data_IF_748496584869
#
_entry.id   IF_748496584869
#
_cell.length_a   1.000
_cell.length_b   1.000
_cell.length_c   1.000
_cell.angle_alpha   90.00
_cell.angle_beta   90.00
_cell.angle_gamma   90.00
#
_symmetry.space_group_name_H-M   'P 1'
#
loop_
_entity.id
_entity.type
_entity.pdbx_description
1 polymer ?
#
# COMPACT_ATOMS: atom_id res chain seq x y z
N UNK A 1 -5.62 10.13 10.75
CA UNK A 1 -4.33 11.19 11.51
C UNK A 1 -3.78 11.51 10.27
N UNK A 2 -2.79 12.72 10.43
CA UNK A 2 -1.93 13.40 9.35
C UNK A 2 -0.71 12.96 9.10
N UNK A 3 -0.28 11.83 8.23
CA UNK A 3 0.94 11.36 8.29
C UNK A 3 1.79 12.35 7.39
N UNK A 4 3.22 12.66 7.53
CA UNK A 4 4.05 13.50 6.67
C UNK A 4 4.78 12.85 5.34
N UNK A 5 4.02 13.10 4.32
CA UNK A 5 4.03 12.27 3.23
C UNK A 5 5.01 13.16 2.38
N UNK A 6 5.89 12.10 1.78
CA UNK A 6 7.12 12.49 0.97
C UNK A 6 6.63 11.87 -0.88
N UNK A 7 6.83 12.22 -1.88
CA UNK A 7 6.62 11.90 -2.60
C UNK A 7 7.62 11.70 -4.04
N UNK A 8 8.11 10.49 -3.94
CA UNK A 8 9.29 10.24 -4.77
C UNK A 8 8.89 9.71 -6.30
N UNK A 9 9.30 10.52 -7.26
CA UNK A 9 9.45 9.77 -8.74
C UNK A 9 10.47 8.85 -8.96
N UNK A 10 10.17 7.54 -8.74
CA UNK A 10 11.06 6.45 -9.52
C UNK A 10 11.01 6.58 -10.95
N UNK A 11 11.74 7.52 -11.65
CA UNK A 11 12.66 7.84 -12.83
C UNK A 11 13.65 6.80 -12.93
N UNK A 12 13.17 5.80 -14.07
CA UNK A 12 14.60 4.94 -14.51
C UNK A 12 15.70 5.61 -14.30
N UNK A 13 16.75 4.95 -13.74
CA UNK A 13 17.98 5.49 -14.11
C UNK A 13 18.88 5.50 -15.35
N UNK A 14 19.48 7.03 -15.72
CA UNK A 14 19.38 7.18 -16.71
C UNK A 14 20.09 6.33 -18.10
N UNK A 15 19.31 5.91 -18.96
CA UNK A 15 19.35 5.40 -20.12
C UNK A 15 19.34 4.14 -20.34
N UNK A 16 18.07 4.06 -20.99
CA UNK A 16 17.33 3.88 -22.37
C UNK A 16 16.36 4.18 -22.96
N UNK A 17 16.34 4.41 -24.16
CA UNK A 17 14.96 4.63 -25.19
C UNK A 17 13.91 3.66 -24.84
N UNK A 18 12.92 3.55 -24.81
CA UNK A 18 11.51 2.88 -24.78
C UNK A 18 10.36 3.48 -24.46
N UNK A 19 9.67 4.38 -25.51
CA UNK A 19 8.08 4.57 -25.50
C UNK A 19 7.38 3.78 -24.06
N UNK A 20 7.57 3.76 -22.99
CA UNK A 20 6.16 3.28 -22.09
C UNK A 20 6.69 3.51 -20.75
N UNK A 21 7.21 4.52 -20.63
CA UNK A 21 8.33 4.60 -18.76
C UNK A 21 7.25 5.64 -18.30
N UNK A 22 5.79 4.82 -18.04
CA UNK A 22 5.14 5.54 -16.90
C UNK A 22 5.94 5.78 -15.23
N UNK A 23 6.60 7.27 -14.83
CA UNK A 23 7.01 6.87 -13.97
C UNK A 23 5.74 7.17 -12.94
N UNK A 24 6.56 5.95 -12.33
CA UNK A 24 6.00 5.70 -10.66
C UNK A 24 6.05 6.44 -9.76
N UNK A 25 5.14 6.92 -9.13
CA UNK A 25 5.16 7.78 -7.99
C UNK A 25 4.76 7.30 -6.91
N UNK A 26 5.89 7.39 -5.83
CA UNK A 26 5.80 6.29 -4.30
C UNK A 26 5.57 7.61 -3.33
N UNK A 27 4.26 7.47 -3.07
CA UNK A 27 3.71 8.38 -1.83
C UNK A 27 4.40 7.35 -0.89
N UNK A 28 5.74 8.22 -0.01
CA UNK A 28 6.12 7.63 1.21
C UNK A 28 5.97 8.30 2.64
N UNK A 29 5.58 7.42 3.62
CA UNK A 29 5.67 8.13 5.02
C UNK A 29 6.44 7.03 5.97
N UNK A 30 6.59 7.64 6.67
CA UNK A 30 7.74 6.99 8.13
C UNK A 30 6.58 7.37 9.60
N UNK A 31 6.45 6.24 10.20
CA UNK A 31 5.87 6.88 11.28
C UNK A 31 6.50 6.26 12.41
N UNK A 32 7.43 6.36 13.98
CA UNK A 32 7.27 6.00 14.92
C UNK A 32 6.20 5.77 15.53
N UNK A 33 6.42 4.12 15.77
CA UNK A 33 4.67 3.65 16.91
C UNK A 33 5.05 3.09 17.80
N UNK A 34 4.26 3.66 19.25
CA UNK A 34 4.68 3.82 19.84
C UNK A 34 3.20 3.19 20.82
N UNK A 35 2.24 2.62 20.27
CA UNK A 35 0.88 2.19 20.69
C UNK A 35 0.04 1.49 19.58
N UNK A 36 -0.48 0.33 19.56
CA UNK A 36 -1.28 0.10 19.00
C UNK A 36 -2.49 0.69 18.13
N UNK A 37 -2.97 2.08 18.92
CA UNK A 37 -3.85 2.82 18.48
C UNK A 37 -3.34 3.79 17.12
N UNK A 38 -1.71 3.96 17.46
CA UNK A 38 -1.17 5.13 16.73
C UNK A 38 -0.78 3.75 15.12
N UNK A 39 -0.68 2.51 15.65
CA UNK A 39 -0.15 2.09 14.38
C UNK A 39 -1.92 1.91 13.48
N UNK A 40 -2.68 1.57 14.45
CA UNK A 40 -4.40 1.35 13.47
C UNK A 40 -4.66 2.97 13.13
N UNK A 41 -4.18 4.16 13.76
CA UNK A 41 -4.43 5.08 12.57
C UNK A 41 -3.74 5.62 11.92
N UNK A 42 -2.57 4.95 11.86
CA UNK A 42 -1.55 5.05 10.66
C UNK A 42 -1.86 4.33 9.10
N UNK A 43 -2.11 2.91 9.37
CA UNK A 43 -2.70 2.33 8.74
C UNK A 43 -4.00 2.79 7.99
N UNK A 44 -4.56 3.39 8.63
CA UNK A 44 -6.19 3.71 8.09
C UNK A 44 -5.52 5.07 7.08
N UNK A 45 -4.68 5.75 7.73
CA UNK A 45 -4.26 7.15 6.40
C UNK A 45 -3.62 6.99 5.60
N UNK A 46 -2.83 5.23 5.29
CA UNK A 46 -2.26 5.08 4.72
C UNK A 46 -3.21 4.53 3.66
N UNK A 47 -4.56 3.64 3.71
CA UNK A 47 -5.18 3.55 3.01
C UNK A 47 -6.55 4.16 2.32
N UNK A 48 -6.39 5.40 3.22
CA UNK A 48 -7.42 6.76 2.75
C UNK A 48 -6.77 7.43 1.88
N UNK A 49 -4.87 7.23 1.93
CA UNK A 49 -4.11 8.06 1.07
C UNK A 49 -4.55 6.62 -0.62
N UNK A 50 -4.08 5.71 -0.24
CA UNK A 50 -4.28 4.91 -1.60
C UNK A 50 -5.47 4.55 -1.79
N UNK A 51 -6.90 5.08 -1.40
CA UNK A 51 -8.14 5.29 -1.57
C UNK A 51 -8.34 6.28 -2.49
N UNK A 52 -7.72 7.44 -1.67
CA UNK A 52 -7.53 8.88 -3.12
C UNK A 52 -6.57 9.30 -4.21
N UNK A 53 -6.04 8.11 -4.49
CA UNK A 53 -5.24 8.29 -5.74
C UNK A 53 -6.13 6.56 -6.57
N UNK A 54 -6.97 6.48 -6.28
CA UNK A 54 -7.67 5.22 -7.27
C UNK A 54 -8.60 5.99 -8.38
N UNK A 55 -8.59 6.85 -8.58
CA UNK A 55 -8.97 7.74 -9.63
C UNK A 55 -7.97 7.89 -10.46
N UNK A 56 -7.08 7.43 -9.82
CA UNK A 56 -5.63 7.58 -10.76
C UNK A 56 -4.80 6.59 -10.99
N UNK A 57 -5.42 5.24 -10.32
CA UNK A 57 -5.05 3.91 -10.32
C UNK A 57 -5.24 3.07 -10.76
N UNK A 58 -6.66 3.08 -11.10
CA UNK A 58 -7.82 2.23 -12.20
C UNK A 58 -7.45 2.35 -12.91
N UNK A 59 -7.40 1.58 -14.06
CA UNK A 59 -7.22 0.61 -15.49
C UNK A 59 -8.27 -0.18 -15.90
N UNK A 60 -8.60 -0.53 -16.99
CA UNK A 60 -9.46 -1.11 -17.32
C UNK A 60 -9.18 -2.35 -16.95
N UNK A 61 -7.29 -2.99 -16.71
CA UNK A 61 -7.51 -4.27 -16.06
C UNK A 61 -6.85 -4.16 -14.56
N UNK A 62 -7.36 -3.02 -14.36
CA UNK A 62 -6.89 -3.06 -12.66
C UNK A 62 -8.21 -3.78 -11.74
N UNK A 63 -7.72 -4.93 -10.87
CA UNK A 63 -8.18 -6.06 -10.04
C UNK A 63 -7.96 -6.13 -9.15
N UNK A 64 -6.86 -5.67 -8.24
CA UNK A 64 -6.22 -6.15 -6.82
C UNK A 64 -6.29 -4.62 -6.19
N UNK A 65 -6.26 -4.26 -5.39
CA UNK A 65 -5.58 -3.24 -4.06
C UNK A 65 -4.81 -4.63 -3.45
N UNK A 66 -3.57 -4.20 -3.53
CA UNK A 66 -2.75 -5.38 -2.73
C UNK A 66 -1.87 -4.48 -1.81
N UNK A 67 -1.90 -5.30 -0.69
CA UNK A 67 -1.25 -5.18 0.80
C UNK A 67 -0.07 -5.71 1.18
N UNK A 68 1.03 -5.45 0.69
CA UNK A 68 2.27 -5.85 0.74
C UNK A 68 2.93 -5.33 2.06
N UNK A 69 3.09 -6.67 3.26
CA UNK A 69 3.60 -5.90 4.62
C UNK A 69 5.22 -6.76 4.20
N UNK A 70 6.37 -5.81 4.57
CA UNK A 70 7.59 -6.49 4.66
C UNK A 70 8.23 -6.50 6.13
N UNK A 71 8.10 -7.50 6.59
CA UNK A 71 8.86 -8.01 7.77
C UNK A 71 10.43 -7.42 8.32
N UNK A 72 10.79 -7.37 7.04
CA UNK A 72 11.95 -7.09 7.45
C UNK A 72 12.60 -4.99 7.54
N UNK A 73 11.67 -4.49 6.96
CA UNK A 73 12.22 -3.75 6.57
C UNK A 73 10.96 -2.63 7.78
N UNK A 74 9.71 -3.34 8.02
CA UNK A 74 8.26 -2.73 8.15
C UNK A 74 7.63 -1.82 7.84
N UNK A 75 7.65 -2.06 6.89
CA UNK A 75 7.08 -1.19 5.50
C UNK A 75 5.95 -1.88 4.80
N UNK A 76 4.45 -1.09 5.33
CA UNK A 76 3.67 -1.02 4.53
C UNK A 76 3.49 -0.76 2.84
N UNK A 77 3.09 -1.53 2.18
CA UNK A 77 3.47 -0.84 0.56
C UNK A 77 1.74 -1.36 0.27
N UNK A 78 1.06 -0.14 -0.20
CA UNK A 78 -0.28 -0.67 -0.92
C UNK A 78 -0.17 -0.14 -2.63
N UNK A 79 -1.13 -0.74 -3.30
CA UNK A 79 -0.80 -0.46 -4.82
C UNK A 79 -2.07 -1.42 -5.54
N UNK A 80 -2.85 -0.91 -6.14
CA UNK A 80 -3.17 -1.36 -7.66
C UNK A 80 -2.63 -1.83 -8.25
N UNK A 81 -2.94 -3.42 -8.50
CA UNK A 81 -2.57 -4.13 -9.81
C UNK A 81 -3.37 -5.18 -10.36
N UNK A 82 -2.84 -5.47 -11.37
CA UNK A 82 -3.92 -6.29 -12.55
C UNK A 82 -3.56 -8.09 -11.91
N UNK A 83 -4.92 -8.61 -12.05
CA UNK A 83 -5.47 -10.12 -11.85
C UNK A 83 -4.18 -10.74 -11.47
N UNK A 84 -3.08 -10.74 -12.27
CA UNK A 84 -1.86 -11.76 -12.34
C UNK A 84 -0.94 -10.85 -11.24
N UNK A 85 -1.12 -9.79 -10.94
CA UNK A 85 -0.03 -9.30 -9.98
C UNK A 85 0.89 -8.44 -9.88
N UNK A 86 1.08 -8.01 -11.49
CA UNK A 86 2.17 -7.84 -11.96
C UNK A 86 2.72 -6.43 -12.73
N UNK A 87 1.63 -6.12 -12.79
CA UNK A 87 1.43 -4.83 -13.46
C UNK A 87 0.83 -3.67 -12.61
N UNK A 88 1.32 -3.42 -11.68
CA UNK A 88 1.38 -2.20 -10.61
C UNK A 88 0.77 -0.47 -11.43
N UNK A 89 0.03 0.45 -11.29
CA UNK A 89 -0.70 0.94 -11.27
C UNK A 89 0.82 2.22 -11.02
N UNK A 90 0.09 3.33 -11.58
CA UNK A 90 1.29 4.14 -11.08
C UNK A 90 1.60 5.01 -9.90
N UNK A 91 0.92 5.00 -9.09
CA UNK A 91 0.91 5.36 -7.76
C UNK A 91 0.55 4.13 -6.59
N UNK A 92 1.97 4.63 -5.53
CA UNK A 92 1.88 3.64 -4.76
C UNK A 92 2.00 3.90 -3.51
N UNK A 93 1.45 3.57 -2.29
CA UNK A 93 1.51 4.35 -1.20
C UNK A 93 2.38 3.39 -0.18
N UNK A 94 3.45 4.05 0.65
CA UNK A 94 4.69 3.02 1.18
C UNK A 94 4.57 3.71 2.93
N UNK A 95 4.28 3.10 3.62
CA UNK A 95 4.70 3.57 4.72
C UNK A 95 5.59 2.99 5.57
N UNK A 96 6.94 3.20 5.91
CA UNK A 96 7.70 2.62 7.36
C UNK A 96 7.38 2.64 8.88
N UNK A 97 7.18 1.81 9.22
CA UNK A 97 6.88 1.68 10.56
C UNK A 97 8.04 1.08 11.31
N UNK A 98 8.45 1.92 12.62
CA UNK A 98 9.78 2.02 13.66
C UNK A 98 8.87 2.13 14.44
N UNK A 99 8.92 0.59 15.39
CA UNK A 99 8.87 0.18 16.93
C UNK A 99 10.29 0.21 17.36
N UNK A 100 9.56 0.95 18.82
CA UNK A 100 10.99 0.74 19.90
C UNK A 100 11.17 -0.21 20.70
N UNK A 101 9.79 -0.91 20.42
CA UNK A 101 9.26 -1.76 22.08
C UNK A 101 9.36 -3.34 21.99
N UNK A 102 8.89 -3.33 20.43
CA UNK A 102 8.16 -4.62 19.81
C UNK A 102 8.42 -4.75 18.65
N UNK A 103 8.63 -5.87 18.06
CA UNK A 103 8.41 -6.10 17.02
C UNK A 103 6.70 -6.44 15.96
N UNK A 104 6.62 -5.10 15.09
CA UNK A 104 5.23 -5.42 14.81
C UNK A 104 4.61 -6.65 14.11
N UNK A 105 3.97 -7.36 14.87
CA UNK A 105 3.31 -8.43 14.50
C UNK A 105 2.54 -8.28 12.88
N UNK A 106 2.60 -9.55 11.94
CA UNK A 106 1.79 -8.90 10.64
C UNK A 106 0.92 -9.41 10.89
N UNK A 107 0.13 -9.98 11.64
CA UNK A 107 -1.37 -10.76 12.45
C UNK A 107 -2.43 -9.49 12.06
N UNK A 108 -1.38 -8.27 13.37
CA UNK A 108 -2.43 -7.51 13.64
C UNK A 108 -2.84 -6.12 12.86
N UNK A 109 -1.25 -6.32 11.51
CA UNK A 109 -1.39 -5.74 10.14
C UNK A 109 -2.88 -5.74 9.84
N UNK A 110 -2.86 -7.44 9.54
CA UNK A 110 -3.68 -7.73 8.26
C UNK A 110 -5.06 -7.94 8.99
N UNK A 111 -5.15 -7.66 10.56
CA UNK A 111 -6.19 -7.24 11.36
C UNK A 111 -6.88 -5.92 10.91
N UNK A 112 -6.16 -5.04 11.17
CA UNK A 112 -6.57 -3.75 10.96
C UNK A 112 -6.53 -3.45 9.60
N UNK A 113 -5.94 -3.72 8.68
CA UNK A 113 -6.30 -3.40 7.25
C UNK A 113 -7.80 -3.88 6.84
N UNK A 114 -8.14 -5.14 7.68
CA UNK A 114 -9.27 -5.66 7.33
C UNK A 114 -10.27 -4.74 7.79
N UNK A 115 -10.40 -4.89 9.12
CA UNK A 115 -10.88 -3.69 10.02
C UNK A 115 -11.55 -2.24 9.25
N UNK A 116 -10.68 -1.94 8.70
CA UNK A 116 -10.69 -0.72 8.01
C UNK A 116 -11.22 -0.47 6.93
N UNK A 117 -11.06 -1.40 5.85
CA UNK A 117 -11.46 -1.89 4.75
C UNK A 117 -12.99 -2.19 4.78
N UNK A 118 -13.54 -3.04 5.59
CA UNK A 118 -14.83 -2.54 6.20
C UNK A 118 -15.44 -1.47 6.83
N UNK A 119 -15.08 -0.51 6.34
CA UNK A 119 -15.48 1.04 6.72
C UNK A 119 -15.40 2.09 5.71
N UNK A 120 -14.59 1.08 5.01
CA UNK A 120 -14.05 2.33 3.60
C UNK A 120 -14.54 2.14 2.63
N UNK A 121 -15.45 3.49 2.42
CA UNK A 121 -16.88 3.61 1.85
C UNK A 121 -15.74 3.85 0.08
N UNK A 122 -14.65 4.76 0.06
CA UNK A 122 -13.92 4.55 -1.24
C UNK A 122 -13.67 3.61 -1.87
N UNK A 123 -12.94 2.69 -0.91
CA UNK A 123 -12.70 1.35 -1.00
C UNK A 123 -13.98 0.85 -2.16
N UNK A 124 -15.28 0.57 -1.32
CA UNK A 124 -16.01 -0.13 -1.42
C UNK A 124 -16.97 0.43 -2.73
N UNK A 125 -17.02 1.48 -3.54
CA UNK A 125 -17.02 1.90 -4.49
C UNK A 125 -16.40 1.74 -6.21
N UNK A 126 -15.30 0.79 -6.09
CA UNK A 126 -14.88 0.46 -6.75
C UNK A 126 -14.70 -1.20 -6.94
N UNK A 127 -14.87 -2.19 -7.86
CA UNK A 127 -14.97 -3.40 -8.00
C UNK A 127 -13.65 -4.15 -7.57
N UNK A 128 -12.44 -3.72 -6.95
CA UNK A 128 -11.56 -4.04 -6.51
C UNK A 128 -11.57 -5.05 -5.53
N UNK A 129 -10.72 -6.05 -5.42
CA UNK A 129 -10.31 -7.42 -4.93
C UNK A 129 -9.35 -6.46 -3.76
N UNK A 130 -9.94 -6.64 -2.36
CA UNK A 130 -8.42 -6.48 -1.53
C UNK A 130 -7.88 -7.90 -1.12
N UNK A 131 -6.38 -7.93 -1.70
CA UNK A 131 -5.37 -8.77 -1.28
C UNK A 131 -4.17 -8.59 -0.03
N UNK A 132 -3.72 -9.36 0.59
CA UNK A 132 -2.46 -9.10 1.42
C UNK A 132 -1.49 -10.06 0.73
N UNK A 133 -0.37 -10.12 1.34
CA UNK A 133 0.85 -10.63 1.33
C UNK A 133 2.13 -9.85 2.33
N UNK A 134 2.67 -11.10 2.80
CA UNK A 134 4.15 -10.75 3.96
C UNK A 134 5.40 -11.16 3.27
N UNK A 135 5.43 -11.52 2.48
CA UNK A 135 6.86 -11.44 1.52
C UNK A 135 6.69 -11.76 0.48
N UNK A 136 5.43 -12.93 0.01
CA UNK A 136 5.37 -12.90 -2.06
C UNK A 136 3.99 -12.34 -2.20
N UNK A 137 3.72 -12.11 -3.59
CA UNK A 137 2.61 -11.88 -4.13
C UNK A 137 2.08 -13.40 -4.68
N UNK A 138 3.20 -14.41 -4.83
CA UNK A 138 2.60 -15.59 -4.78
C UNK A 138 1.27 -16.08 -4.10
N UNK A 139 1.71 -15.89 -2.61
CA UNK A 139 1.35 -15.94 -1.63
C UNK A 139 0.39 -14.86 -0.72
N UNK A 140 -0.65 -14.70 -1.78
CA UNK A 140 -1.53 -13.65 -1.20
C UNK A 140 -2.62 -14.14 -0.67
N UNK A 141 -3.50 -13.39 0.52
CA UNK A 141 -4.78 -14.22 1.07
C UNK A 141 -6.15 -12.70 0.81
N UNK A 142 -6.92 -13.27 0.80
CA UNK A 142 -8.13 -12.36 0.22
C UNK A 142 -8.39 -11.80 1.63
N UNK A 143 -8.45 -10.42 1.66
CA UNK A 143 -9.12 -10.28 2.97
C UNK A 143 -10.22 -9.70 2.86
#
# INVERSE_FOLDING_TARGET
>A
MDLMWTIENAGSPAGTTSEDSSERVIHSASLEVTSDEKMQQAIDACIDKACGLLENNIQDDSRYMLFGWNVDTSTLTIVVTDDEKEHDSRNVVQCQFTATDESLDPEDIHYWIKDCLTTCAPFLQYSLIAAFHQESRASCTLL
#
